data_IF_026260542759
#
_entry.id   IF_026260542759
#
_cell.length_a   1.000
_cell.length_b   1.000
_cell.length_c   1.000
_cell.angle_alpha   90.00
_cell.angle_beta   90.00
_cell.angle_gamma   90.00
#
_symmetry.space_group_name_H-M   'P 1'
#
loop_
_entity.id
_entity.type
_entity.pdbx_description
1 polymer ?
#
# COMPACT_ATOMS: atom_id res chain seq x y z
N UNK A 1 -23.46 -22.26 101.50
CA UNK A 1 -22.03 -23.27 101.41
C UNK A 1 -21.63 -23.57 100.23
N UNK A 2 -20.39 -22.80 99.62
CA UNK A 2 -18.76 -22.97 99.62
C UNK A 2 -18.14 -23.36 99.06
N UNK A 3 -17.91 -22.70 97.80
CA UNK A 3 -16.60 -23.02 97.24
C UNK A 3 -15.79 -23.63 97.92
N UNK A 4 -15.14 -24.30 96.88
CA UNK A 4 -13.29 -24.32 96.52
C UNK A 4 -12.93 -24.46 95.47
N UNK A 5 -12.37 -23.48 94.53
CA UNK A 5 -10.62 -23.69 94.52
C UNK A 5 -9.95 -24.64 93.06
N UNK A 6 -9.56 -24.11 92.43
CA UNK A 6 -8.48 -23.60 91.48
C UNK A 6 -7.01 -24.90 92.36
N UNK A 7 -6.44 -25.82 91.05
CA UNK A 7 -5.24 -24.99 90.69
C UNK A 7 -4.92 -25.49 89.60
N UNK A 8 -4.35 -24.45 88.89
CA UNK A 8 -3.51 -24.48 87.55
C UNK A 8 -2.77 -25.46 86.67
N UNK A 9 -3.28 -25.70 85.72
CA UNK A 9 -1.97 -26.17 84.57
C UNK A 9 -1.62 -25.10 82.93
N UNK A 10 -0.36 -25.20 82.88
CA UNK A 10 0.02 -24.15 82.16
C UNK A 10 -0.02 -24.88 80.49
N UNK A 11 -1.07 -24.10 80.00
CA UNK A 11 -0.94 -24.38 78.49
C UNK A 11 0.56 -23.72 77.88
N UNK A 12 1.00 -24.79 77.12
CA UNK A 12 2.31 -24.46 76.09
C UNK A 12 1.80 -23.50 74.85
N UNK A 13 2.31 -21.99 75.37
CA UNK A 13 2.09 -21.20 73.29
C UNK A 13 2.50 -21.94 72.13
N UNK A 14 2.16 -22.38 71.40
CA UNK A 14 2.74 -22.25 70.15
C UNK A 14 2.07 -21.64 68.97
N UNK A 15 2.39 -20.92 68.32
CA UNK A 15 2.55 -19.76 67.26
C UNK A 15 1.43 -20.09 66.29
N UNK A 16 0.80 -18.70 66.18
CA UNK A 16 0.15 -18.61 64.46
C UNK A 16 1.13 -18.57 63.44
N UNK A 17 0.19 -18.81 62.69
CA UNK A 17 1.13 -18.65 61.11
C UNK A 17 0.99 -17.63 60.79
N UNK A 18 2.28 -16.61 60.25
CA UNK A 18 2.38 -15.53 59.71
C UNK A 18 1.11 -15.45 58.38
N UNK A 19 0.36 -14.26 58.78
CA UNK A 19 -0.45 -13.90 57.47
C UNK A 19 0.55 -13.53 56.58
N UNK A 20 -0.22 -13.15 55.22
CA UNK A 20 0.50 -12.91 53.87
C UNK A 20 0.34 -11.17 53.88
N UNK A 21 1.35 -10.22 53.74
CA UNK A 21 1.86 -8.89 53.94
C UNK A 21 0.29 -8.83 52.70
N UNK A 22 -0.62 -7.33 52.95
CA UNK A 22 -1.28 -7.02 51.96
C UNK A 22 -0.81 -6.02 51.43
N UNK A 23 -0.75 -5.61 50.16
CA UNK A 23 -0.13 -4.98 48.75
C UNK A 23 -1.31 -3.97 48.96
N UNK A 24 -0.42 -2.76 48.95
CA UNK A 24 -1.04 -1.47 48.87
C UNK A 24 -1.43 -0.88 47.32
N UNK A 25 -1.93 -1.31 46.54
CA UNK A 25 -1.91 -0.71 45.27
C UNK A 25 -1.40 0.78 45.35
N UNK A 26 -0.54 0.77 44.92
CA UNK A 26 -0.34 1.91 44.27
C UNK A 26 -0.49 2.28 42.44
N UNK A 27 -0.84 3.19 42.00
CA UNK A 27 -1.46 3.70 40.91
C UNK A 27 -0.01 3.89 39.82
N UNK A 28 0.40 2.86 39.26
CA UNK A 28 1.90 3.16 38.50
C UNK A 28 1.47 3.20 37.33
N UNK A 29 1.59 4.25 37.08
CA UNK A 29 1.79 4.62 35.88
C UNK A 29 2.52 3.98 34.50
N UNK A 30 2.18 3.84 33.17
CA UNK A 30 2.52 3.29 32.11
C UNK A 30 3.70 3.76 31.87
N UNK A 31 4.73 2.40 32.12
CA UNK A 31 6.32 2.66 31.53
C UNK A 31 6.01 2.12 29.67
N UNK A 32 6.68 2.89 29.17
CA UNK A 32 6.21 2.71 27.58
C UNK A 32 7.79 1.64 27.43
N UNK A 33 7.05 0.72 27.07
CA UNK A 33 7.80 -0.51 26.52
C UNK A 33 8.73 0.41 24.89
N UNK A 34 9.96 1.05 25.25
CA UNK A 34 10.47 1.17 24.04
C UNK A 34 11.52 -0.24 23.48
N UNK A 35 10.59 -0.61 22.20
CA UNK A 35 11.18 -1.56 21.78
C UNK A 35 12.72 -1.13 21.19
N UNK A 36 13.42 -1.42 22.05
CA UNK A 36 15.05 -1.63 21.47
C UNK A 36 15.15 -2.36 20.64
N UNK A 37 15.04 -1.95 19.35
CA UNK A 37 15.53 -2.84 18.04
C UNK A 37 17.09 -3.22 18.64
N UNK A 38 17.73 -4.57 18.10
CA UNK A 38 18.92 -4.96 18.26
C UNK A 38 19.75 -4.49 17.21
N UNK A 39 20.69 -3.54 17.90
CA UNK A 39 21.47 -3.03 17.22
C UNK A 39 21.91 -4.24 16.47
N UNK A 40 22.28 -3.84 14.78
CA UNK A 40 22.66 -4.40 14.29
C UNK A 40 24.28 -4.62 13.35
N UNK A 41 25.03 -4.52 14.85
CA UNK A 41 26.77 -4.28 14.71
C UNK A 41 27.24 -4.86 13.36
N UNK A 42 28.18 -4.09 12.76
CA UNK A 42 28.65 -4.63 11.38
C UNK A 42 27.59 -5.48 10.59
N UNK A 43 26.24 -5.04 10.32
CA UNK A 43 25.36 -5.51 9.48
C UNK A 43 25.67 -7.34 9.63
N UNK A 44 25.57 -7.84 10.46
CA UNK A 44 25.59 -9.30 10.92
C UNK A 44 24.20 -9.84 10.89
N UNK A 45 23.62 -9.04 10.92
CA UNK A 45 21.72 -9.55 11.02
C UNK A 45 21.39 -9.14 9.14
N UNK A 46 20.50 -10.32 9.12
CA UNK A 46 20.07 -9.72 7.63
C UNK A 46 18.86 -8.62 7.75
N UNK A 47 19.03 -7.55 6.86
CA UNK A 47 18.24 -6.60 6.27
C UNK A 47 17.42 -6.59 4.85
N UNK A 48 16.80 -6.90 4.95
CA UNK A 48 15.99 -6.91 3.16
C UNK A 48 15.61 -5.52 3.11
N UNK A 49 15.50 -4.92 2.11
CA UNK A 49 14.73 -3.97 1.93
C UNK A 49 13.71 -3.96 0.76
N UNK A 50 12.55 -3.95 0.59
CA UNK A 50 11.67 -4.03 -0.14
C UNK A 50 11.29 -2.72 -1.24
N UNK A 51 12.04 -3.22 -2.17
CA UNK A 51 12.70 -1.99 -3.10
C UNK A 51 11.37 -1.77 -4.15
N UNK A 52 10.47 -2.42 -4.21
CA UNK A 52 9.39 -2.58 -5.47
C UNK A 52 8.62 -1.67 -5.73
N UNK A 53 8.38 -0.46 -4.48
CA UNK A 53 7.75 0.56 -4.86
C UNK A 53 8.30 2.04 -5.77
N UNK A 54 9.86 2.03 -5.24
CA UNK A 54 10.45 2.59 -5.92
C UNK A 54 11.40 2.16 -7.25
N UNK A 55 11.36 0.85 -7.39
CA UNK A 55 11.94 0.13 -8.70
C UNK A 55 10.40 0.33 -9.63
N UNK A 56 9.24 0.58 -9.79
CA UNK A 56 7.96 0.79 -10.32
C UNK A 56 8.09 2.31 -10.98
N UNK A 57 8.84 3.04 -9.42
CA UNK A 57 8.92 5.06 -9.89
C UNK A 57 9.63 4.93 -10.74
N UNK A 58 10.64 4.14 -10.40
CA UNK A 58 12.38 4.71 -11.59
C UNK A 58 11.97 3.92 -12.91
N UNK A 59 11.38 2.81 -12.48
CA UNK A 59 10.71 2.01 -13.98
C UNK A 59 9.89 3.50 -15.41
N UNK A 60 8.78 3.58 -14.08
CA UNK A 60 7.92 4.27 -14.98
C UNK A 60 8.31 5.36 -15.72
N UNK A 61 9.52 5.93 -15.27
CA UNK A 61 10.00 6.94 -15.44
C UNK A 61 11.43 6.67 -17.04
N UNK A 62 11.95 5.58 -16.57
CA UNK A 62 12.85 4.97 -17.34
C UNK A 62 12.84 4.69 -18.97
N UNK A 63 11.10 4.48 -18.56
CA UNK A 63 10.82 3.42 -19.99
C UNK A 63 9.74 4.32 -20.49
N UNK A 64 9.28 5.73 -20.11
CA UNK A 64 8.44 6.16 -20.40
C UNK A 64 9.01 6.90 -21.95
N UNK A 65 8.36 8.00 -22.68
CA UNK A 65 8.58 8.92 -23.60
C UNK A 65 9.89 8.42 -24.57
N UNK A 66 10.24 7.12 -24.43
CA UNK A 66 11.14 6.86 -25.48
C UNK A 66 10.72 6.67 -26.98
N UNK A 67 10.53 7.37 -27.68
CA UNK A 67 10.68 7.42 -29.07
C UNK A 67 11.70 7.13 -30.16
N UNK A 68 10.72 6.22 -31.42
CA UNK A 68 11.72 5.53 -32.52
C UNK A 68 10.97 6.17 -33.79
N UNK A 69 11.88 6.38 -34.66
CA UNK A 69 10.74 6.75 -35.79
C UNK A 69 11.47 6.30 -37.02
N UNK A 70 11.26 5.57 -38.40
CA UNK A 70 11.72 4.69 -39.00
C UNK A 70 10.84 4.80 -40.25
N UNK A 71 11.19 4.03 -41.33
CA UNK A 71 10.17 4.08 -42.86
C UNK A 71 8.87 3.31 -42.58
N UNK A 72 8.49 2.58 -41.25
CA UNK A 72 7.38 1.88 -40.86
C UNK A 72 6.53 2.98 -39.84
N UNK A 73 7.08 3.96 -39.53
CA UNK A 73 6.22 4.78 -38.89
C UNK A 73 6.86 5.28 -37.88
N UNK A 74 6.43 6.17 -36.88
CA UNK A 74 6.52 6.45 -35.56
C UNK A 74 6.18 5.38 -34.43
N UNK A 75 7.14 5.35 -33.12
CA UNK A 75 6.29 5.10 -32.05
C UNK A 75 7.35 5.38 -30.68
N UNK A 76 6.34 5.59 -29.79
CA UNK A 76 6.87 6.50 -28.70
C UNK A 76 5.86 5.38 -27.31
N UNK A 77 6.89 5.32 -26.64
CA UNK A 77 6.03 4.76 -25.00
C UNK A 77 5.73 5.52 -24.33
N UNK A 78 4.29 5.54 -23.96
CA UNK A 78 3.77 6.18 -23.29
C UNK A 78 3.35 5.87 -21.55
N UNK A 79 3.39 4.89 -21.24
CA UNK A 79 3.26 4.63 -19.97
C UNK A 79 3.77 2.90 -19.36
N UNK A 80 4.05 2.95 -18.13
CA UNK A 80 4.44 1.58 -17.71
C UNK A 80 3.04 1.10 -17.31
N UNK A 81 2.34 -0.19 -17.74
CA UNK A 81 1.09 -0.39 -17.36
C UNK A 81 0.66 -1.43 -16.15
N UNK A 82 2.33 -2.33 -16.24
CA UNK A 82 2.03 -3.13 -15.14
C UNK A 82 3.99 -3.07 -14.64
N UNK A 83 4.05 -3.23 -14.06
CA UNK A 83 5.53 -3.82 -12.73
C UNK A 83 5.16 -4.27 -11.56
N UNK A 84 4.97 -5.70 -12.14
CA UNK A 84 4.62 -7.02 -10.74
C UNK A 84 5.71 -7.82 -10.75
N UNK A 85 6.00 -8.15 -9.19
CA UNK A 85 7.34 -9.23 -9.08
C UNK A 85 8.15 -9.12 -8.20
N UNK A 86 9.12 -8.71 -7.61
CA UNK A 86 10.00 -8.69 -6.29
C UNK A 86 11.08 -7.70 -6.91
N UNK A 87 11.77 -7.12 -5.90
CA UNK A 87 12.97 -6.24 -5.74
C UNK A 87 13.24 -5.79 -4.46
N UNK A 88 14.14 -6.43 -4.34
CA UNK A 88 15.20 -6.48 -2.45
C UNK A 88 16.23 -6.42 -3.29
N UNK A 89 16.86 -5.38 -1.67
CA UNK A 89 18.06 -4.60 -1.52
C UNK A 89 18.56 -5.13 -0.68
N UNK A 90 19.04 -6.27 0.01
CA UNK A 90 20.20 -6.71 0.96
C UNK A 90 21.19 -6.06 1.24
N UNK A 91 22.29 -6.29 2.54
CA UNK A 91 23.16 -5.76 2.36
C UNK A 91 24.00 -7.25 3.32
N UNK A 92 24.71 -7.79 2.78
CA UNK A 92 25.74 -9.15 3.51
C UNK A 92 26.70 -8.87 3.12
N UNK A 93 27.52 -9.11 4.38
CA UNK A 93 29.26 -9.08 4.48
C UNK A 93 29.89 -7.86 3.51
N UNK A 94 29.35 -6.65 4.13
CA UNK A 94 29.54 -5.16 3.45
C UNK A 94 29.04 -5.00 1.82
N UNK A 95 28.91 -5.80 1.41
CA UNK A 95 28.42 -5.96 -0.10
C UNK A 95 26.58 -5.66 -0.29
N UNK A 96 26.21 -4.92 -1.37
CA UNK A 96 25.27 -4.79 -1.36
C UNK A 96 24.61 -5.78 -2.65
N UNK A 97 23.68 -6.78 -2.42
CA UNK A 97 22.99 -7.95 -3.31
C UNK A 97 21.33 -7.26 -3.62
N UNK A 98 21.30 -7.18 -4.87
CA UNK A 98 19.90 -7.45 -5.24
C UNK A 98 19.52 -8.47 -6.03
N UNK A 99 18.43 -8.56 -5.30
CA UNK A 99 17.69 -9.70 -6.23
C UNK A 99 16.72 -8.37 -6.45
N UNK A 100 15.86 -9.22 -7.65
CA UNK A 100 14.66 -8.96 -8.48
C UNK A 100 14.13 -9.95 -9.62
N UNK A 101 13.21 -9.69 -9.62
CA UNK A 101 12.35 -10.74 -10.97
C UNK A 101 11.04 -9.98 -10.83
N UNK A 102 10.87 -9.15 -12.16
CA UNK A 102 9.89 -8.43 -12.53
C UNK A 102 9.66 -8.31 -13.78
N UNK A 103 8.43 -8.76 -13.97
CA UNK A 103 7.54 -8.56 -15.25
C UNK A 103 7.12 -6.90 -15.43
N UNK A 104 6.71 -6.62 -16.91
CA UNK A 104 6.60 -5.39 -17.22
C UNK A 104 5.48 -6.03 -18.34
N UNK A 105 4.60 -4.40 -18.18
CA UNK A 105 3.97 -4.29 -19.48
C UNK A 105 4.12 -2.66 -19.51
N UNK A 106 4.92 -2.56 -21.09
CA UNK A 106 4.92 -0.82 -21.76
C UNK A 106 3.43 -0.60 -22.74
N UNK A 107 3.00 -0.05 -22.67
CA UNK A 107 1.90 0.71 -23.32
C UNK A 107 2.92 1.88 -24.38
N UNK A 108 2.34 1.64 -25.91
CA UNK A 108 3.04 2.69 -26.50
C UNK A 108 2.12 3.03 -27.87
N UNK A 109 1.94 4.27 -28.19
CA UNK A 109 1.50 4.46 -29.18
C UNK A 109 2.27 4.97 -30.47
N UNK A 110 1.63 4.95 -31.42
CA UNK A 110 2.76 5.87 -32.76
C UNK A 110 1.75 6.15 -33.60
N UNK A 111 2.17 6.23 -35.20
CA UNK A 111 1.62 5.82 -36.45
C UNK A 111 2.40 5.34 -37.28
N UNK A 112 1.43 4.75 -38.50
CA UNK A 112 1.88 4.76 -39.78
C UNK A 112 2.64 5.46 -40.55
N UNK A 113 3.08 5.51 -41.86
CA UNK A 113 3.80 6.68 -42.53
C UNK A 113 2.64 6.95 -43.36
N UNK A 114 1.46 6.69 -43.57
CA UNK A 114 0.16 6.81 -43.74
C UNK A 114 -0.52 7.96 -42.82
N UNK A 115 0.40 8.53 -41.37
CA UNK A 115 -0.73 8.57 -40.58
C UNK A 115 -1.83 8.26 -40.05
N UNK A 116 -1.91 7.18 -39.84
CA UNK A 116 -2.76 6.06 -39.19
C UNK A 116 -2.67 5.80 -37.81
N UNK A 117 -3.01 6.11 -37.00
CA UNK A 117 -2.46 5.92 -35.28
C UNK A 117 -2.92 4.37 -34.75
N UNK A 118 -1.83 4.09 -34.21
CA UNK A 118 -1.72 2.83 -33.81
C UNK A 118 -1.43 2.92 -32.44
N UNK A 119 -1.88 2.17 -31.27
CA UNK A 119 -1.41 1.64 -30.17
C UNK A 119 -1.20 0.14 -29.91
N UNK A 120 -0.63 0.01 -28.69
CA UNK A 120 0.24 -1.41 -28.36
C UNK A 120 0.34 -1.37 -27.21
N UNK A 121 0.99 -2.80 -26.87
CA UNK A 121 1.89 -3.27 -25.56
C UNK A 121 2.95 -3.65 -25.78
N UNK A 122 4.02 -3.48 -25.44
CA UNK A 122 4.97 -4.60 -25.05
C UNK A 122 5.29 -5.11 -23.58
N UNK A 123 5.10 -6.85 -23.66
CA UNK A 123 5.52 -7.64 -22.31
C UNK A 123 6.91 -7.80 -22.18
N UNK A 124 7.44 -7.89 -21.16
CA UNK A 124 8.30 -8.06 -20.45
C UNK A 124 8.41 -9.23 -19.55
N UNK A 125 8.19 -10.66 -19.76
CA UNK A 125 7.80 -11.33 -19.18
C UNK A 125 8.44 -11.85 -17.90
N UNK A 126 9.75 -11.56 -18.19
CA UNK A 126 10.73 -11.32 -17.16
C UNK A 126 11.90 -10.78 -17.00
N UNK A 127 12.42 -9.87 -16.11
CA UNK A 127 13.85 -8.96 -15.83
C UNK A 127 13.98 -9.62 -14.61
N UNK A 128 14.91 -9.74 -14.34
CA UNK A 128 15.73 -10.77 -13.42
C UNK A 128 17.33 -10.32 -13.31
N UNK A 129 17.56 -10.23 -11.92
CA UNK A 129 18.67 -9.93 -11.54
C UNK A 129 20.03 -10.97 -12.35
N UNK A 130 20.22 -11.81 -12.47
CA UNK A 130 20.60 -13.18 -13.25
C UNK A 130 20.29 -13.04 -14.53
N UNK A 131 19.53 -12.01 -15.06
CA UNK A 131 19.25 -12.30 -16.49
C UNK A 131 20.34 -11.37 -17.25
N UNK A 132 20.88 -11.14 -18.25
CA UNK A 132 21.46 -10.44 -18.94
C UNK A 132 20.71 -9.62 -19.91
N UNK A 133 20.79 -8.41 -20.24
CA UNK A 133 19.66 -7.35 -21.08
C UNK A 133 19.35 -7.84 -22.39
N UNK A 134 19.96 -8.65 -22.94
CA UNK A 134 20.34 -9.27 -24.08
C UNK A 134 19.35 -10.60 -24.24
N UNK A 135 19.05 -11.15 -23.36
CA UNK A 135 18.46 -12.73 -22.86
C UNK A 135 16.66 -12.16 -22.61
N UNK A 136 16.78 -10.66 -22.31
CA UNK A 136 14.90 -10.21 -22.31
C UNK A 136 13.97 -10.21 -23.80
N UNK A 137 12.98 -10.79 -23.31
CA UNK A 137 12.35 -11.47 -24.15
C UNK A 137 11.10 -9.85 -24.47
N UNK A 138 11.22 -9.87 -25.49
CA UNK A 138 9.97 -8.60 -25.93
C UNK A 138 8.94 -9.03 -26.91
N UNK A 139 7.87 -9.41 -26.21
CA UNK A 139 6.56 -9.60 -27.03
C UNK A 139 5.46 -8.38 -27.17
N UNK A 140 6.09 -8.27 -28.41
CA UNK A 140 5.05 -7.24 -29.06
C UNK A 140 3.71 -7.57 -29.49
N UNK A 141 2.58 -6.57 -29.11
CA UNK A 141 1.32 -7.14 -29.03
C UNK A 141 0.56 -5.29 -29.49
N UNK A 142 -0.12 -5.54 -30.41
CA UNK A 142 -0.90 -4.49 -31.36
C UNK A 142 -1.98 -4.06 -30.90
N UNK A 143 -2.76 -3.31 -30.65
CA UNK A 143 -4.08 -3.36 -30.37
C UNK A 143 -5.01 -3.18 -32.21
N UNK A 144 -5.60 -3.78 -32.11
CA UNK A 144 -7.08 -4.40 -33.63
C UNK A 144 -5.77 -4.13 -34.78
N UNK A 145 -4.51 -5.60 -34.87
CA UNK A 145 -3.80 -5.87 -35.85
C UNK A 145 -4.12 -5.72 -37.44
N UNK A 146 -3.49 -4.67 -38.55
CA UNK A 146 -3.88 -5.18 -39.41
C UNK A 146 -3.01 -5.37 -40.15
N UNK A 147 -3.35 -5.89 -41.56
CA UNK A 147 -1.60 -6.18 -42.47
C UNK A 147 -0.80 -4.91 -42.23
N UNK A 148 -1.29 -3.92 -42.72
CA UNK A 148 -0.72 -2.19 -42.39
C UNK A 148 -0.18 -2.10 -41.30
N UNK A 149 -0.53 -2.03 -40.25
CA UNK A 149 0.28 -2.49 -39.04
C UNK A 149 1.36 -2.79 -38.49
N UNK A 150 1.49 -4.34 -39.30
CA UNK A 150 2.40 -5.32 -39.20
C UNK A 150 3.78 -5.08 -38.93
N UNK A 151 4.17 -4.24 -40.03
CA UNK A 151 5.71 -3.69 -40.33
C UNK A 151 6.25 -2.95 -38.71
N UNK A 152 5.39 -2.06 -38.06
CA UNK A 152 5.61 -1.84 -36.73
C UNK A 152 6.39 -2.78 -35.72
N UNK A 153 6.17 -3.90 -35.65
CA UNK A 153 6.68 -4.48 -34.89
C UNK A 153 7.97 -4.83 -35.09
N UNK A 154 8.40 -4.69 -36.63
CA UNK A 154 10.20 -5.17 -36.50
C UNK A 154 10.71 -3.37 -36.64
N UNK A 155 9.95 -2.16 -36.48
CA UNK A 155 10.52 -1.03 -36.22
C UNK A 155 10.98 -1.62 -34.42
N UNK A 156 9.66 -1.55 -34.31
CA UNK A 156 9.70 -1.81 -32.65
C UNK A 156 11.20 -2.88 -32.43
N UNK A 157 11.55 -3.93 -32.86
CA UNK A 157 12.75 -5.30 -32.25
C UNK A 157 13.85 -4.07 -32.94
N UNK A 158 14.19 -3.78 -33.89
CA UNK A 158 14.96 -2.92 -34.41
C UNK A 158 15.75 -2.12 -33.55
N UNK A 159 14.76 -0.88 -33.20
CA UNK A 159 15.69 0.08 -33.14
C UNK A 159 14.60 1.00 -31.64
N UNK A 160 13.34 -0.20 -30.95
CA UNK A 160 13.20 0.52 -29.59
C UNK A 160 13.51 -0.44 -28.55
N UNK A 161 13.55 -1.97 -28.96
CA UNK A 161 14.07 -2.77 -27.91
C UNK A 161 15.30 -2.58 -27.21
N UNK A 162 16.05 -2.12 -28.15
CA UNK A 162 17.54 -1.26 -27.47
C UNK A 162 17.70 -0.80 -26.83
N UNK A 163 16.85 0.33 -26.97
CA UNK A 163 17.14 1.32 -26.02
C UNK A 163 16.34 1.34 -24.67
N UNK A 164 14.96 0.10 -25.07
CA UNK A 164 14.30 -0.48 -23.37
C UNK A 164 15.54 -0.90 -22.60
N UNK A 165 16.46 -2.01 -23.52
CA UNK A 165 17.34 -2.84 -22.96
C UNK A 165 18.51 -2.10 -22.21
N UNK A 166 18.76 -0.97 -22.88
CA UNK A 166 19.74 0.10 -22.16
C UNK A 166 19.52 1.13 -20.85
N UNK A 167 17.65 1.18 -20.99
CA UNK A 167 17.28 2.03 -19.89
C UNK A 167 17.73 0.63 -18.38
N UNK A 168 17.15 -0.34 -18.91
CA UNK A 168 17.22 -1.43 -18.36
C UNK A 168 18.50 -1.74 -17.44
N UNK A 169 19.42 -1.67 -18.06
CA UNK A 169 20.84 -1.78 -17.81
C UNK A 169 21.77 -1.16 -16.71
N UNK A 170 20.87 0.23 -16.51
CA UNK A 170 20.95 0.88 -15.30
C UNK A 170 20.37 0.75 -13.97
N UNK A 171 19.66 -0.21 -14.00
CA UNK A 171 18.51 -0.60 -13.12
C UNK A 171 19.20 -0.71 -12.06
N UNK A 172 19.69 -2.06 -11.81
CA UNK A 172 20.35 -2.36 -10.57
C UNK A 172 21.56 -1.55 -10.07
N UNK A 173 22.17 -0.62 -10.65
CA UNK A 173 23.33 0.49 -10.64
C UNK A 173 22.42 1.32 -9.33
N UNK A 174 21.41 1.54 -10.50
CA UNK A 174 20.64 3.09 -9.95
C UNK A 174 20.13 2.07 -8.48
N UNK A 175 19.28 1.06 -8.15
CA UNK A 175 19.17 0.53 -7.11
C UNK A 175 19.50 0.53 -5.96
N UNK A 176 21.20 0.38 -6.16
CA UNK A 176 22.14 0.40 -5.02
C UNK A 176 22.47 1.55 -5.02
N UNK A 177 22.74 2.92 -6.22
CA UNK A 177 23.02 3.98 -5.35
C UNK A 177 21.58 4.71 -4.59
N UNK A 178 20.30 4.55 -4.89
CA UNK A 178 19.12 5.22 -4.33
C UNK A 178 19.28 4.54 -2.72
N UNK A 179 19.37 3.76 -2.54
CA UNK A 179 19.24 2.92 -1.03
C UNK A 179 20.59 2.55 -0.29
N UNK A 180 21.60 2.75 -0.92
CA UNK A 180 23.07 1.69 -0.12
C UNK A 180 22.84 2.65 1.26
N UNK A 181 22.73 3.96 0.97
CA UNK A 181 22.46 5.29 2.31
C UNK A 181 21.39 4.32 3.00
N UNK A 182 20.29 4.10 2.78
CA UNK A 182 19.25 3.73 3.97
C UNK A 182 19.93 2.50 4.85
N UNK A 183 20.51 1.30 4.25
CA UNK A 183 20.97 0.33 5.07
C UNK A 183 22.08 0.30 5.61
N UNK A 184 23.00 1.54 5.13
CA UNK A 184 23.99 2.33 5.89
C UNK A 184 23.68 2.29 6.80
N UNK A 185 23.67 1.53 8.27
CA UNK A 185 23.67 2.47 9.50
C UNK A 185 24.83 2.65 9.60
N UNK A 186 25.28 4.26 10.08
CA UNK A 186 26.40 4.89 10.36
C UNK A 186 26.81 4.31 11.67
N UNK A 187 27.88 3.47 12.13
CA UNK A 187 28.15 2.99 12.89
C UNK A 187 29.03 4.53 14.06
N UNK A 188 29.04 5.49 13.72
CA UNK A 188 29.75 7.12 13.97
C UNK A 188 28.82 7.47 14.93
N UNK A 189 27.59 7.43 15.92
CA UNK A 189 27.64 8.36 17.00
C UNK A 189 26.52 7.98 17.59
N UNK A 190 26.78 7.49 18.59
CA UNK A 190 25.74 7.60 19.95
C UNK A 190 25.38 8.90 20.59
N UNK A 191 24.18 9.22 19.85
CA UNK A 191 22.97 9.97 20.89
C UNK A 191 21.73 9.88 20.14
N UNK A 192 20.89 9.90 21.12
CA UNK A 192 19.23 10.73 20.63
C UNK A 192 18.89 12.05 19.82
N UNK A 193 18.76 12.90 19.20
CA UNK A 193 18.21 14.26 19.31
C UNK A 193 16.71 14.33 18.88
N UNK A 194 16.16 14.52 19.86
CA UNK A 194 14.55 14.90 19.88
C UNK A 194 14.72 16.30 19.47
N UNK A 195 13.62 16.12 18.22
CA UNK A 195 13.43 17.43 17.49
C UNK A 195 11.58 16.84 17.47
N UNK A 196 11.34 18.02 18.59
CA UNK A 196 10.25 18.59 18.41
C UNK A 196 10.35 19.62 17.63
N UNK A 197 9.55 19.95 16.17
CA UNK A 197 8.38 21.07 15.75
C UNK A 197 7.50 21.85 16.27
N UNK A 198 7.98 22.97 16.97
CA UNK A 198 7.08 24.11 17.14
C UNK A 198 6.53 25.04 16.21
N UNK A 199 5.04 25.24 16.03
CA UNK A 199 4.08 25.68 15.20
C UNK A 199 4.67 27.04 15.76
N UNK A 200 4.26 27.88 14.47
CA UNK A 200 4.67 29.24 14.03
C UNK A 200 3.15 29.95 13.68
N UNK A 201 2.42 30.75 14.64
CA UNK A 201 1.55 31.63 14.18
C UNK A 201 2.44 32.69 13.86
N UNK A 202 1.81 33.62 12.55
CA UNK A 202 2.20 35.58 12.46
C UNK A 202 1.22 36.41 13.50
N UNK A 203 2.18 36.83 13.99
CA UNK A 203 1.65 38.01 14.62
C UNK A 203 1.07 39.13 13.80
N UNK A 204 -0.13 40.21 14.69
CA UNK A 204 -0.66 41.09 14.42
C UNK A 204 -0.21 42.50 14.45
N UNK A 205 -0.45 43.70 13.53
CA UNK A 205 -0.45 45.22 13.57
C UNK A 205 -1.17 45.51 12.85
N UNK A 206 -1.58 47.03 14.07
CA UNK A 206 -2.31 47.68 14.05
C UNK A 206 -2.53 49.02 12.88
N UNK A 207 -3.40 49.59 11.83
CA UNK A 207 -3.74 50.70 11.78
C UNK A 207 -3.43 51.90 11.22
N UNK A 208 -4.00 52.50 10.47
CA UNK A 208 -5.56 53.03 10.83
C UNK A 208 -6.23 54.02 9.15
N UNK A 209 -7.42 54.33 9.31
CA UNK A 209 -8.22 55.36 9.07
C UNK A 209 -8.15 55.60 7.20
N UNK A 210 -9.54 55.83 6.74
CA UNK A 210 -10.58 56.51 7.08
C UNK A 210 -11.63 56.75 5.77
N UNK A 211 -12.97 56.18 5.68
CA UNK A 211 -14.31 56.68 5.74
C UNK A 211 -15.03 56.89 4.13
N UNK A 212 -16.13 56.14 4.16
CA UNK A 212 -17.59 56.74 3.85
C UNK A 212 -17.91 56.48 2.29
N UNK A 213 -19.35 55.46 2.62
CA UNK A 213 -20.53 55.89 2.15
C UNK A 213 -21.38 56.05 0.42
N UNK A 214 -21.82 54.79 0.64
CA UNK A 214 -23.22 54.58 -0.26
C UNK A 214 -23.30 54.56 -1.84
N UNK A 215 -24.11 53.45 -2.06
CA UNK A 215 -25.08 53.71 -3.07
C UNK A 215 -25.28 53.01 -4.76
N UNK A 216 -26.08 51.88 -4.28
CA UNK A 216 -27.24 51.50 -5.66
C UNK A 216 -26.59 51.80 -7.04
N UNK A 217 -26.95 50.18 -7.87
CA UNK A 217 -27.62 49.82 -9.12
C UNK A 217 -27.60 49.99 -10.41
N UNK A 218 -27.50 48.37 -11.10
CA UNK A 218 -27.72 47.58 -12.35
C UNK A 218 -26.47 48.88 -13.18
N UNK A 219 -26.27 47.52 -14.24
CA UNK A 219 -26.46 46.66 -15.56
C UNK A 219 -25.03 46.00 -15.78
N UNK A 220 -25.02 44.52 -16.53
CA UNK A 220 -23.99 43.47 -17.08
C UNK A 220 -23.82 44.08 -18.30
N UNK A 221 -23.15 43.49 -19.16
CA UNK A 221 -22.11 42.46 -18.42
C UNK A 221 -20.24 43.06 -19.15
N UNK A 222 -19.73 41.76 -19.70
CA UNK A 222 -18.39 41.79 -20.01
C UNK A 222 -17.10 42.23 -19.59
N UNK A 223 -15.99 41.22 -19.36
CA UNK A 223 -14.51 40.78 -19.21
C UNK A 223 -13.58 41.03 -18.40
N UNK A 224 -12.99 40.09 -17.80
CA UNK A 224 -11.57 39.58 -17.18
C UNK A 224 -11.45 39.35 -16.36
N UNK A 225 -11.05 38.02 -16.53
CA UNK A 225 -9.49 37.30 -15.05
C UNK A 225 -9.99 37.70 -13.87
N UNK A 226 -10.55 36.25 -13.05
CA UNK A 226 -9.09 35.46 -12.47
C UNK A 226 -9.73 33.76 -12.28
N UNK A 227 -8.52 33.05 -12.68
CA UNK A 227 -7.81 32.12 -12.04
C UNK A 227 -8.61 30.73 -11.57
N UNK A 228 -9.53 30.03 -11.92
CA UNK A 228 -9.65 29.08 -11.44
C UNK A 228 -9.23 27.77 -11.85
N UNK A 229 -8.28 26.90 -11.38
CA UNK A 229 -7.40 25.48 -11.60
C UNK A 229 -8.87 24.83 -11.84
N UNK A 230 -9.07 24.04 -13.24
CA UNK A 230 -10.15 23.26 -13.41
C UNK A 230 -9.31 22.12 -12.52
N UNK A 231 -9.81 21.58 -11.45
CA UNK A 231 -9.97 20.17 -10.80
C UNK A 231 -10.53 18.95 -12.12
N UNK A 232 -10.00 18.71 -12.92
CA UNK A 232 -10.61 17.42 -14.24
C UNK A 232 -10.51 16.27 -13.36
N UNK A 233 -11.87 16.47 -12.70
CA UNK A 233 -12.23 15.13 -12.20
C UNK A 233 -12.42 13.90 -13.49
N UNK A 234 -11.21 12.90 -13.63
CA UNK A 234 -11.03 12.12 -14.94
C UNK A 234 -12.78 11.63 -14.94
N UNK A 235 -13.60 11.45 -15.89
CA UNK A 235 -15.20 10.90 -15.94
C UNK A 235 -14.33 9.27 -16.14
N UNK A 236 -14.26 8.70 -14.56
CA UNK A 236 -14.11 7.24 -14.82
C UNK A 236 -15.17 6.37 -14.94
N UNK A 237 -15.27 6.25 -15.88
CA UNK A 237 -16.33 4.61 -15.93
C UNK A 237 -16.42 3.67 -14.87
N UNK A 238 -17.42 3.03 -14.15
CA UNK A 238 -17.51 2.42 -12.95
C UNK A 238 -18.21 1.44 -13.48
N UNK A 239 -18.07 -0.09 -12.64
CA UNK A 239 -19.21 -1.13 -12.74
C UNK A 239 -19.00 -1.65 -11.10
N UNK A 240 -20.14 -2.70 -11.36
CA UNK A 240 -20.14 -3.03 -9.80
C UNK A 240 -20.14 -4.46 -9.95
N UNK A 241 -19.59 -5.35 -8.87
CA UNK A 241 -19.51 -6.67 -8.99
C UNK A 241 -20.01 -7.27 -7.99
N UNK A 242 -20.34 -8.33 -8.08
CA UNK A 242 -20.70 -9.40 -6.47
C UNK A 242 -20.38 -10.72 -6.64
N UNK A 243 -20.20 -11.25 -5.81
CA UNK A 243 -19.24 -12.39 -5.43
C UNK A 243 -19.87 -13.12 -4.38
N UNK A 244 -19.30 -14.14 -3.97
CA UNK A 244 -19.99 -15.41 -2.74
C UNK A 244 -19.06 -16.10 -2.56
N UNK A 245 -18.96 -16.22 -1.33
CA UNK A 245 -17.45 -17.17 -0.99
C UNK A 245 -17.86 -17.78 0.51
N UNK A 246 -17.99 -19.20 0.18
CA UNK A 246 -18.03 -19.76 1.88
C UNK A 246 -16.78 -20.16 2.74
N UNK A 247 -17.12 -19.62 3.94
CA UNK A 247 -15.66 -20.07 4.82
C UNK A 247 -16.07 -21.18 6.32
N UNK A 248 -15.52 -22.20 6.12
CA UNK A 248 -16.18 -22.96 7.67
C UNK A 248 -15.44 -22.53 9.03
N UNK A 249 -16.48 -20.97 9.20
CA UNK A 249 -16.02 -20.46 10.32
C UNK A 249 -17.04 -19.26 11.07
N UNK A 250 -17.15 -19.23 12.12
CA UNK A 250 -18.27 -18.47 12.91
C UNK A 250 -17.87 -16.91 12.35
N UNK A 251 -19.27 -16.02 11.83
CA UNK A 251 -18.85 -14.99 11.14
C UNK A 251 -18.31 -13.57 12.09
N UNK A 252 -18.01 -14.11 13.46
CA UNK A 252 -17.58 -13.58 14.21
C UNK A 252 -16.08 -13.63 14.05
N UNK A 253 -15.16 -14.68 13.79
CA UNK A 253 -14.11 -14.64 13.91
C UNK A 253 -13.46 -14.20 12.16
N UNK A 254 -14.66 -14.50 11.26
CA UNK A 254 -13.95 -14.22 9.59
C UNK A 254 -14.49 -12.16 10.00
N UNK A 255 -15.01 -11.93 10.70
CA UNK A 255 -15.31 -10.47 10.90
C UNK A 255 -14.35 -9.95 11.22
N UNK A 256 -13.80 -10.72 12.60
CA UNK A 256 -12.37 -9.98 13.11
C UNK A 256 -11.09 -10.47 12.11
N UNK A 257 -11.21 -11.18 11.41
CA UNK A 257 -10.04 -11.29 9.75
C UNK A 257 -9.80 -9.69 9.55
N UNK A 258 -10.81 -9.02 9.54
CA UNK A 258 -11.44 -7.22 8.27
C UNK A 258 -10.90 -6.31 9.49
N UNK A 259 -10.45 -6.72 10.68
CA UNK A 259 -10.88 -5.19 11.79
C UNK A 259 -9.49 -5.54 12.89
N UNK A 260 -9.22 -6.86 13.06
CA UNK A 260 -8.05 -6.76 13.71
C UNK A 260 -6.75 -7.05 13.59
N UNK A 261 -6.04 -5.85 14.27
CA UNK A 261 -4.71 -6.01 12.97
C UNK A 261 -3.42 -7.03 13.12
N UNK A 262 -3.86 -7.79 14.56
CA UNK A 262 -3.10 -9.53 14.48
C UNK A 262 -3.40 -10.03 13.45
N UNK A 263 -5.00 -10.56 13.60
CA UNK A 263 -5.34 -11.31 12.26
C UNK A 263 -5.06 -10.57 11.15
N UNK A 264 -5.32 -9.66 10.91
CA UNK A 264 -4.61 -8.81 9.02
C UNK A 264 -3.50 -9.04 8.98
N UNK A 265 -2.34 -9.16 9.66
CA UNK A 265 -1.08 -9.14 10.02
C UNK A 265 -0.58 -10.95 9.74
N UNK A 266 -1.43 -11.84 10.48
CA UNK A 266 -1.35 -13.40 10.01
C UNK A 266 -1.58 -13.60 8.60
N UNK A 267 -2.56 -13.21 7.80
CA UNK A 267 -3.40 -13.65 6.76
C UNK A 267 -2.27 -12.62 5.94
N UNK A 268 -2.70 -11.32 5.47
CA UNK A 268 -1.80 -10.51 4.75
C UNK A 268 0.21 -10.71 4.84
N UNK A 269 0.47 -11.25 6.04
CA UNK A 269 1.53 -11.59 5.86
C UNK A 269 2.45 -10.06 6.35
N UNK A 270 1.54 -8.84 6.27
CA UNK A 270 2.38 -7.31 6.45
C UNK A 270 1.54 -6.74 7.53
N UNK A 271 1.99 -6.05 8.72
CA UNK A 271 1.33 -4.99 9.65
C UNK A 271 0.31 -4.23 8.62
N UNK A 272 -0.98 -4.34 8.79
CA UNK A 272 -2.18 -3.31 8.24
C UNK A 272 -1.44 -1.67 9.22
N UNK A 273 -1.90 -0.66 8.57
CA UNK A 273 -2.04 0.31 9.14
C UNK A 273 -3.82 0.13 9.01
N UNK A 274 -4.23 0.35 10.40
CA UNK A 274 -5.57 0.47 10.47
C UNK A 274 -6.06 1.40 12.01
N UNK A 275 -6.90 2.10 11.81
CA UNK A 275 -7.73 2.59 12.45
C UNK A 275 -9.25 2.16 12.41
N UNK A 276 -9.50 1.25 13.80
CA UNK A 276 -10.91 0.39 13.48
C UNK A 276 -11.66 1.38 13.83
N UNK A 277 -12.11 2.69 13.54
CA UNK A 277 -13.36 3.54 14.15
C UNK A 277 -13.97 4.05 12.46
N UNK A 278 -15.54 4.20 12.44
CA UNK A 278 -16.25 5.07 11.20
C UNK A 278 -15.53 5.65 11.16
N UNK A 279 -14.97 6.07 9.28
CA UNK A 279 -13.89 6.90 8.87
C UNK A 279 -12.75 6.34 8.97
N UNK A 280 -12.30 5.53 9.86
CA UNK A 280 -11.02 5.64 9.88
C UNK A 280 -9.93 5.07 8.95
N UNK A 281 -9.36 5.30 8.82
CA UNK A 281 -8.29 5.09 7.39
C UNK A 281 -7.60 3.85 7.61
N UNK A 282 -7.94 2.56 6.71
CA UNK A 282 -6.82 1.70 6.41
C UNK A 282 -5.72 1.36 5.45
N UNK A 283 -4.86 0.98 5.65
CA UNK A 283 -3.69 0.62 4.46
C UNK A 283 -3.14 -1.03 4.87
N UNK A 284 -3.34 -1.80 3.38
CA UNK A 284 -2.79 -3.13 3.39
C UNK A 284 -1.93 -2.83 2.23
N UNK A 285 -1.29 -4.36 2.61
CA UNK A 285 0.11 -4.95 1.58
C UNK A 285 0.70 -3.49 1.40
N UNK A 286 1.47 -2.84 2.48
CA UNK A 286 2.23 -2.09 2.26
C UNK A 286 2.01 -0.63 1.79
N UNK A 287 0.91 -0.13 1.85
CA UNK A 287 -0.23 1.07 0.75
C UNK A 287 -0.59 0.72 -0.57
N UNK A 288 -0.34 -0.31 -0.82
CA UNK A 288 -0.80 -0.81 -1.98
C UNK A 288 -2.43 -0.55 -2.14
N UNK A 289 -3.18 -1.16 -1.15
CA UNK A 289 -4.42 -0.73 -0.92
C UNK A 289 -4.96 0.00 -0.29
N UNK A 290 -5.62 0.97 0.06
CA UNK A 290 -5.80 2.13 0.70
C UNK A 290 -7.53 2.61 1.25
N UNK A 291 -8.04 3.14 2.00
CA UNK A 291 -9.15 3.17 2.21
C UNK A 291 -9.66 3.80 3.33
N UNK A 292 -10.96 4.16 3.72
CA UNK A 292 -11.72 4.13 4.85
C UNK A 292 -12.71 3.12 5.04
N UNK A 293 -12.71 2.92 6.11
CA UNK A 293 -14.13 2.16 6.99
C UNK A 293 -15.23 3.10 7.06
N UNK A 294 -16.38 2.65 6.26
CA UNK A 294 -17.45 3.72 6.21
C UNK A 294 -18.97 3.13 7.03
N UNK A 295 -18.94 1.82 7.39
CA UNK A 295 -19.47 0.95 8.19
C UNK A 295 -19.18 -0.27 8.72
N UNK A 296 -19.20 -0.34 10.31
CA UNK A 296 -19.11 -1.32 11.00
C UNK A 296 -20.04 -1.79 11.51
N UNK A 297 -20.79 -2.74 11.05
CA UNK A 297 -21.74 -3.88 12.36
C UNK A 297 -21.11 -5.14 12.35
N UNK A 298 -20.74 -5.10 13.68
CA UNK A 298 -19.95 -6.22 13.85
C UNK A 298 -20.83 -7.74 13.29
N UNK A 299 -19.94 -8.57 12.81
CA UNK A 299 -20.57 -9.95 12.57
C UNK A 299 -21.24 -9.98 11.73
N UNK A 300 -22.01 -8.91 10.88
CA UNK A 300 -22.81 -8.61 9.91
C UNK A 300 -22.71 -7.83 8.91
N UNK A 301 -22.00 -7.06 8.98
CA UNK A 301 -21.61 -5.83 8.21
C UNK A 301 -20.50 -5.08 7.82
N UNK A 302 -19.55 -4.89 6.95
CA UNK A 302 -18.63 -4.76 7.15
C UNK A 302 -18.35 -3.61 5.41
N UNK A 303 -18.72 -2.15 5.62
CA UNK A 303 -18.66 -1.04 4.66
C UNK A 303 -17.26 -0.59 4.41
N UNK A 304 -16.52 -0.58 3.48
CA UNK A 304 -15.27 0.34 3.11
C UNK A 304 -15.11 1.00 1.90
N UNK A 305 -14.46 2.28 1.94
CA UNK A 305 -13.88 2.62 0.41
C UNK A 305 -12.52 1.55 0.65
N UNK A 306 -12.25 1.17 -1.53
CA UNK A 306 -11.08 0.79 -1.19
C UNK A 306 -10.48 1.17 -2.48
N UNK A 307 -9.29 1.46 -3.24
CA UNK A 307 -8.75 1.66 -4.02
C UNK A 307 -6.91 0.59 -4.05
N UNK A 308 -7.00 0.50 -4.78
CA UNK A 308 -5.27 0.13 -5.19
C UNK A 308 -4.68 1.49 -5.59
N UNK A 309 -3.42 1.67 -5.16
CA UNK A 309 -2.42 2.86 -5.31
C UNK A 309 -2.12 3.08 -7.19
N UNK A 310 -2.56 2.33 -7.88
CA UNK A 310 -2.50 2.28 -9.12
C UNK A 310 -3.69 3.07 -9.69
N UNK A 311 -4.64 3.09 -8.90
CA UNK A 311 -6.11 3.76 -9.13
C UNK A 311 -5.88 5.14 -9.72
N UNK A 312 -6.93 5.85 -10.64
CA UNK A 312 -6.80 7.39 -10.84
C UNK A 312 -7.12 8.09 -9.35
N UNK A 313 -6.62 9.18 -9.05
CA UNK A 313 -6.05 10.04 -7.87
C UNK A 313 -7.90 10.16 -7.64
N UNK A 314 -7.84 10.14 -6.07
CA UNK A 314 -8.99 10.40 -5.94
C UNK A 314 -10.22 9.56 -6.12
N UNK A 315 -9.82 8.36 -7.14
CA UNK A 315 -11.36 7.55 -7.19
C UNK A 315 -11.26 6.02 -6.31
N UNK A 316 -12.06 5.78 -5.59
CA UNK A 316 -12.40 5.11 -4.69
C UNK A 316 -13.53 4.18 -4.87
N UNK A 317 -13.66 2.69 -4.61
CA UNK A 317 -14.41 1.85 -5.20
C UNK A 317 -15.08 1.43 -3.26
N UNK A 318 -16.19 1.10 -3.38
CA UNK A 318 -17.16 0.97 -2.37
C UNK A 318 -17.16 -0.94 -2.45
N UNK A 319 -16.51 -1.64 -0.90
CA UNK A 319 -16.67 -2.66 -1.11
C UNK A 319 -17.03 -3.07 0.54
N UNK A 320 -18.69 -3.60 0.19
CA UNK A 320 -19.64 -4.06 1.23
C UNK A 320 -19.38 -5.45 1.12
N UNK A 321 -19.42 -6.05 2.42
CA UNK A 321 -18.99 -7.72 2.75
C UNK A 321 -19.71 -7.71 3.95
N UNK A 322 -20.77 -8.80 3.36
CA UNK A 322 -22.16 -9.30 4.29
C UNK A 322 -21.66 -10.87 4.54
N UNK A 323 -21.63 -10.66 6.38
CA UNK A 323 -21.45 -12.31 7.05
C UNK A 323 -22.89 -12.91 7.32
N UNK A 324 -23.20 -13.31 5.80
CA UNK A 324 -24.26 -14.30 6.47
C UNK A 324 -24.29 -15.85 7.36
N UNK A 325 -24.35 -15.51 8.19
CA UNK A 325 -23.83 -16.58 9.59
C UNK A 325 -25.28 -18.11 9.12
N UNK A 326 -24.73 -19.27 8.91
CA UNK A 326 -25.15 -20.46 8.39
C UNK A 326 -25.22 -20.70 9.93
N UNK A 327 -25.40 -22.70 9.78
CA UNK A 327 -25.30 -23.48 11.17
C UNK A 327 -23.67 -23.76 11.50
N UNK A 328 -22.88 -24.02 10.21
CA UNK A 328 -21.83 -24.37 10.22
C UNK A 328 -20.94 -23.58 10.13
N UNK A 329 -21.13 -22.78 8.93
CA UNK A 329 -20.51 -22.18 7.91
C UNK A 329 -20.82 -20.44 7.64
N UNK A 330 -20.05 -19.88 6.94
CA UNK A 330 -20.35 -17.98 6.59
C UNK A 330 -20.33 -17.70 5.46
N UNK A 331 -21.24 -17.45 4.92
CA UNK A 331 -21.22 -16.92 3.57
C UNK A 331 -20.91 -15.38 3.55
N UNK A 332 -19.25 -15.08 3.11
CA UNK A 332 -19.26 -13.83 2.89
C UNK A 332 -19.85 -13.64 1.30
N UNK A 333 -20.91 -12.68 1.45
CA UNK A 333 -21.20 -11.67 0.10
C UNK A 333 -20.61 -10.90 0.08
N UNK A 334 -19.70 -10.72 -0.88
CA UNK A 334 -18.88 -9.45 -1.35
C UNK A 334 -19.71 -8.27 -2.31
N UNK A 335 -20.23 -7.28 -2.26
CA UNK A 335 -20.50 -6.59 -3.29
C UNK A 335 -19.90 -5.42 -3.29
N UNK A 336 -19.44 -4.84 -4.26
CA UNK A 336 -18.46 -3.92 -4.94
C UNK A 336 -18.60 -2.85 -5.63
N UNK A 337 -19.13 -1.85 -5.77
CA UNK A 337 -19.37 -1.04 -6.80
C UNK A 337 -18.07 -0.01 -6.83
N UNK A 338 -18.35 1.30 -7.72
CA UNK A 338 -17.35 2.41 -8.24
C UNK A 338 -16.24 1.18 -8.76
N UNK A 339 -16.01 0.31 -9.35
CA UNK A 339 -14.49 -0.46 -9.78
C UNK A 339 -14.48 0.01 -11.71
N UNK A 340 -12.89 0.91 -11.60
CA UNK A 340 -12.86 0.66 -12.71
C UNK A 340 -12.75 0.20 -13.76
N UNK A 341 -13.63 0.32 -14.93
CA UNK A 341 -14.08 -0.75 -15.96
C UNK A 341 -12.29 -1.14 -16.90
N UNK A 342 -12.44 -2.20 -17.07
CA UNK A 342 -11.30 -3.45 -17.32
C UNK A 342 -10.18 -4.05 -16.03
N UNK A 343 -10.73 -2.82 -14.76
CA UNK A 343 -10.07 -3.72 -13.65
C UNK A 343 -10.55 -4.56 -12.90
N UNK A 344 -11.89 -5.01 -13.63
CA UNK A 344 -13.10 -6.25 -13.08
C UNK A 344 -12.23 -7.34 -12.43
N UNK A 345 -11.74 -7.95 -13.04
CA UNK A 345 -11.20 -8.97 -13.20
C UNK A 345 -9.95 -9.63 -12.44
N UNK A 346 -9.17 -8.32 -12.25
CA UNK A 346 -7.82 -7.93 -11.37
C UNK A 346 -8.38 -8.01 -10.43
N UNK A 347 -9.40 -7.23 -10.21
CA UNK A 347 -9.65 -6.96 -8.31
C UNK A 347 -10.11 -7.90 -7.67
N UNK A 348 -11.08 -8.60 -8.65
CA UNK A 348 -11.94 -10.10 -8.13
C UNK A 348 -10.99 -11.02 -7.62
N UNK A 349 -9.73 -11.31 -8.86
CA UNK A 349 -8.75 -12.25 -8.42
C UNK A 349 -7.93 -12.00 -7.03
N UNK A 350 -7.27 -10.60 -7.19
CA UNK A 350 -6.53 -10.20 -6.32
C UNK A 350 -7.80 -10.91 -4.63
N UNK A 351 -8.61 -10.30 -4.74
CA UNK A 351 -9.65 -10.71 -3.51
C UNK A 351 -9.51 -12.02 -2.84
N UNK A 352 -9.64 -12.75 -4.18
CA UNK A 352 -9.91 -14.23 -4.13
C UNK A 352 -8.02 -14.84 -3.53
N UNK A 353 -7.21 -14.68 -3.86
CA UNK A 353 -6.12 -14.63 -4.18
C UNK A 353 -5.29 -14.50 -2.54
N UNK A 354 -5.58 -12.95 -2.34
CA UNK A 354 -5.02 -12.22 -1.30
C UNK A 354 -5.65 -12.14 -0.24
N UNK A 355 -6.86 -12.04 -0.06
CA UNK A 355 -7.93 -12.42 1.09
C UNK A 355 -8.12 -13.44 1.46
N UNK A 356 -9.53 -14.23 0.38
CA UNK A 356 -10.01 -15.27 0.70
C UNK A 356 -8.85 -16.38 0.68
N UNK A 357 -8.30 -16.60 -0.09
CA UNK A 357 -6.89 -17.62 0.40
C UNK A 357 -6.13 -17.47 1.67
N UNK A 358 -5.73 -16.08 1.76
CA UNK A 358 -4.90 -15.61 2.51
C UNK A 358 -5.63 -16.03 4.00
N UNK A 359 -6.58 -15.82 4.41
CA UNK A 359 -7.81 -15.59 5.34
C UNK A 359 -7.73 -17.78 5.64
N UNK A 360 -8.45 -18.50 4.43
CA UNK A 360 -8.40 -19.79 4.30
C UNK A 360 -7.39 -20.54 5.20
N UNK A 361 -6.11 -20.56 4.23
CA UNK A 361 -4.74 -20.61 4.53
C UNK A 361 -4.07 -20.89 6.09
N UNK A 362 -4.66 -19.46 6.16
CA UNK A 362 -3.47 -18.91 8.01
C UNK A 362 -4.73 -19.46 9.04
N UNK A 363 -6.12 -19.57 9.00
CA UNK A 363 -6.85 -20.34 10.02
C UNK A 363 -7.47 -21.35 9.65
N UNK A 364 -7.37 -22.07 8.64
CA UNK A 364 -7.89 -23.24 8.23
C UNK A 364 -9.67 -23.08 8.39
N UNK A 365 -9.92 -21.78 8.19
CA UNK A 365 -11.26 -21.72 7.17
C UNK A 365 -11.75 -22.02 5.96
#
# INVERSE_FOLDING_TARGET
RSVPFCPFHRLPFFRHPPHPPIYHIHSTTSKGYSVIMPLNPNNWHWVDKNCLPWAHAYLKHALTDIAVAGPEGCVTTTALDECSGDVDLSLRKGKFITLYDVKLAIGYTGSTPDNAPLAGRILVPEVAHDSDVQDYVFDIQIFEETPQKSPIKDLIKRDLTPKLCSALANFSKDLIQAHAKDIQQDTTNNQPTINHTTNNQPTTDNQPTTDNTTDNTTNQPTINNTTNQPTTSSLVNTTTLTDSVEFLAPASELYACFIDPARITAWSRSPPSLNPTINGSFSLFSNNVSGKLLSLDPDKKLVQSWRLFNWPEHHYSILSLVFDQGLDSTILRVTWSHVPIGQQDVVLRNFHEYYVKGIKSTFGY
#
